data_IF_749055978390
#
_entry.id   IF_749055978390
#
_cell.length_a   1.000
_cell.length_b   1.000
_cell.length_c   1.000
_cell.angle_alpha   90.00
_cell.angle_beta   90.00
_cell.angle_gamma   90.00
#
_symmetry.space_group_name_H-M   'P 1'
#
loop_
_entity.id
_entity.type
_entity.pdbx_description
1 polymer ?
#
# COMPACT_ATOMS: atom_id res chain seq x y z
N UNK A 1 4.75 52.04 -34.38
CA UNK A 1 5.89 52.33 -33.97
C UNK A 1 5.56 51.84 -32.42
N UNK A 2 4.91 52.60 -31.60
CA UNK A 2 4.67 52.43 -30.23
C UNK A 2 3.72 50.99 -29.85
N UNK A 3 2.47 50.85 -30.62
CA UNK A 3 1.71 50.04 -30.71
C UNK A 3 2.60 48.38 -31.22
N UNK A 4 3.39 48.24 -31.57
CA UNK A 4 4.09 46.88 -31.87
C UNK A 4 4.90 46.76 -30.72
N UNK A 5 5.62 47.76 -29.81
CA UNK A 5 6.22 47.59 -29.11
C UNK A 5 5.28 47.42 -27.84
N UNK A 6 4.28 47.54 -27.81
CA UNK A 6 3.04 47.57 -26.25
C UNK A 6 2.74 45.46 -26.71
N UNK A 7 2.35 45.60 -28.29
CA UNK A 7 2.30 44.28 -28.41
C UNK A 7 3.26 43.16 -28.04
N UNK A 8 4.55 43.41 -28.10
CA UNK A 8 5.74 42.56 -28.01
C UNK A 8 5.86 42.46 -26.53
N UNK A 9 5.43 43.66 -25.78
CA UNK A 9 5.83 43.89 -24.35
C UNK A 9 4.46 42.93 -23.73
N UNK A 10 2.99 43.14 -24.15
CA UNK A 10 2.27 42.01 -23.65
C UNK A 10 2.51 40.20 -24.22
N UNK A 11 3.40 40.48 -24.94
CA UNK A 11 3.50 38.91 -25.44
C UNK A 11 4.57 38.43 -24.56
N UNK A 12 5.40 38.94 -24.25
CA UNK A 12 6.69 38.60 -23.26
C UNK A 12 5.85 37.99 -22.11
N UNK A 13 5.20 39.04 -21.35
CA UNK A 13 4.46 38.96 -20.36
C UNK A 13 3.54 37.60 -20.47
N UNK A 14 2.81 37.54 -21.31
CA UNK A 14 2.16 36.18 -21.50
C UNK A 14 3.31 34.86 -21.52
N UNK A 15 4.07 35.19 -22.38
CA UNK A 15 5.29 33.80 -22.05
C UNK A 15 5.69 33.56 -20.79
N UNK A 16 6.17 34.78 -20.06
CA UNK A 16 6.23 34.43 -18.92
C UNK A 16 5.61 34.20 -18.01
N UNK A 17 4.36 34.45 -18.13
CA UNK A 17 3.33 33.79 -17.40
C UNK A 17 2.65 32.52 -17.38
N UNK A 18 2.82 32.05 -18.35
CA UNK A 18 3.21 30.57 -19.21
C UNK A 18 4.30 29.80 -18.95
N UNK A 19 5.28 30.56 -18.96
CA UNK A 19 6.62 29.72 -18.15
C UNK A 19 7.03 29.76 -17.07
N UNK A 20 5.95 30.80 -16.36
CA UNK A 20 6.05 30.92 -14.56
C UNK A 20 5.15 29.56 -14.09
N UNK A 21 4.16 29.41 -15.03
CA UNK A 21 3.60 28.12 -15.01
C UNK A 21 4.00 26.80 -15.13
N UNK A 22 5.13 26.45 -16.14
CA UNK A 22 5.67 25.38 -16.50
C UNK A 22 6.44 24.59 -14.86
N UNK A 23 6.40 24.95 -13.94
CA UNK A 23 6.23 24.58 -12.52
C UNK A 23 5.12 24.04 -12.05
N UNK A 24 3.82 24.25 -12.47
CA UNK A 24 2.58 23.38 -12.26
C UNK A 24 2.67 22.33 -13.13
N UNK A 25 3.80 21.51 -12.30
CA UNK A 25 3.41 20.01 -12.40
C UNK A 25 1.95 19.56 -12.20
N UNK A 26 1.20 19.63 -13.18
CA UNK A 26 0.02 18.86 -13.64
C UNK A 26 0.17 17.46 -12.73
N UNK A 27 -0.05 17.79 -11.76
CA UNK A 27 0.33 16.00 -10.50
C UNK A 27 -0.45 14.92 -11.04
N UNK A 28 0.02 14.13 -11.77
CA UNK A 28 -0.70 12.99 -12.20
C UNK A 28 -1.62 12.62 -11.44
N UNK A 29 -2.71 12.11 -12.05
CA UNK A 29 -4.22 11.81 -10.98
C UNK A 29 -3.52 11.12 -10.23
N UNK A 30 -3.34 11.29 -8.94
CA UNK A 30 -2.33 10.48 -7.87
C UNK A 30 -3.13 9.33 -8.06
N UNK A 31 -2.29 8.50 -7.86
CA UNK A 31 -2.65 7.03 -7.65
C UNK A 31 -3.65 6.76 -6.43
N UNK A 32 -5.36 6.30 -6.68
CA UNK A 32 -5.69 6.27 -5.31
C UNK A 32 -5.05 5.23 -3.96
N UNK A 33 -3.94 4.29 -4.46
CA UNK A 33 -2.94 3.60 -3.69
C UNK A 33 -1.91 4.58 -2.68
N UNK A 34 -1.97 5.79 -3.35
CA UNK A 34 -0.50 7.20 -3.19
C UNK A 34 -1.80 8.13 -1.87
N UNK A 35 -2.76 7.92 -2.72
CA UNK A 35 -3.48 8.86 -1.46
C UNK A 35 -3.85 8.53 -0.26
N UNK A 36 -4.37 7.07 -0.27
CA UNK A 36 -4.55 5.97 0.60
C UNK A 36 -3.03 5.99 1.69
N UNK A 37 -2.18 5.82 1.28
CA UNK A 37 -1.22 5.59 1.67
C UNK A 37 -0.22 7.10 2.77
N UNK A 38 -0.70 7.93 1.35
CA UNK A 38 -0.30 9.35 2.32
C UNK A 38 -1.67 9.75 3.68
N UNK A 39 -2.75 9.61 3.83
CA UNK A 39 -4.11 9.75 4.39
C UNK A 39 -3.50 8.78 5.38
N UNK A 40 -3.16 7.60 5.63
CA UNK A 40 -2.24 6.73 6.47
C UNK A 40 -1.46 7.28 7.57
N UNK A 41 -0.71 7.61 6.55
CA UNK A 41 0.59 8.73 7.31
C UNK A 41 0.61 9.04 8.29
N UNK A 42 -0.14 10.43 7.97
CA UNK A 42 -1.23 11.44 8.37
C UNK A 42 -1.57 11.07 9.43
N UNK A 43 -2.27 10.18 9.59
CA UNK A 43 -2.99 9.26 11.12
C UNK A 43 -2.19 9.11 11.53
N UNK A 44 -1.29 7.84 11.51
CA UNK A 44 -0.24 7.56 12.22
C UNK A 44 0.55 8.48 12.96
N UNK A 45 1.23 9.49 12.12
CA UNK A 45 1.80 10.84 12.52
C UNK A 45 0.96 11.39 14.05
N UNK A 46 -0.23 11.67 13.43
CA UNK A 46 -1.37 11.98 14.46
C UNK A 46 -1.60 11.30 16.15
N UNK A 47 -1.67 10.09 15.84
CA UNK A 47 -1.68 9.20 16.93
C UNK A 47 -0.37 9.40 17.57
N UNK A 48 0.93 9.14 16.72
CA UNK A 48 2.34 8.85 18.14
C UNK A 48 2.45 10.78 18.39
N UNK A 49 2.09 11.80 17.83
CA UNK A 49 2.22 13.00 18.41
C UNK A 49 1.60 13.18 19.79
N UNK A 50 -0.15 12.35 19.47
CA UNK A 50 -0.92 12.05 20.52
C UNK A 50 -0.26 11.65 21.98
N UNK A 51 0.27 10.51 21.57
CA UNK A 51 0.89 9.52 22.14
C UNK A 51 1.81 10.27 22.77
N UNK A 52 2.49 10.60 22.72
CA UNK A 52 3.89 11.74 23.25
C UNK A 52 4.03 12.68 23.93
N UNK A 53 2.78 13.31 23.92
CA UNK A 53 2.05 14.56 24.57
C UNK A 53 1.77 13.98 26.22
N UNK A 54 1.69 12.63 26.21
CA UNK A 54 1.11 12.27 27.35
C UNK A 54 1.83 10.71 28.30
N UNK A 55 2.35 10.95 28.73
CA UNK A 55 3.44 9.06 28.89
C UNK A 55 2.27 8.58 29.85
N UNK A 56 1.55 8.07 29.79
CA UNK A 56 0.52 6.89 30.67
C UNK A 56 0.89 5.68 30.25
N UNK A 57 1.06 5.04 31.06
CA UNK A 57 1.01 3.39 31.06
C UNK A 57 0.13 2.63 30.32
N UNK A 58 -1.48 3.04 30.50
CA UNK A 58 -3.02 2.81 28.89
C UNK A 58 -1.88 3.66 27.68
N UNK A 59 -1.61 4.67 27.64
CA UNK A 59 -1.21 4.99 25.93
C UNK A 59 -0.01 3.72 25.63
N UNK A 60 1.01 3.69 26.48
CA UNK A 60 2.15 2.66 26.12
C UNK A 60 1.34 1.65 25.65
N UNK A 61 0.98 0.54 26.62
CA UNK A 61 0.21 -0.75 26.21
C UNK A 61 -0.42 -0.41 24.74
N UNK A 62 -0.97 0.77 24.58
CA UNK A 62 -1.84 1.05 23.15
C UNK A 62 -1.11 1.15 22.35
N UNK A 63 0.31 1.53 22.20
CA UNK A 63 1.23 1.77 21.40
C UNK A 63 1.88 0.34 21.28
N UNK A 64 2.14 -0.54 22.43
CA UNK A 64 2.65 -2.15 21.90
C UNK A 64 1.65 -2.91 21.49
N UNK A 65 0.53 -2.86 21.28
CA UNK A 65 -0.74 -3.25 20.64
C UNK A 65 -0.53 -3.21 19.49
N UNK A 66 -0.31 -1.73 18.75
CA UNK A 66 -0.47 -1.55 17.39
C UNK A 66 0.53 -1.36 16.78
N UNK A 67 1.84 -1.64 17.25
CA UNK A 67 3.14 -2.41 17.24
C UNK A 67 2.64 -3.70 16.63
N UNK A 68 2.53 -4.72 17.58
CA UNK A 68 2.10 -6.06 17.54
C UNK A 68 1.47 -6.06 16.08
N UNK A 69 0.21 -5.71 16.05
CA UNK A 69 -0.77 -5.73 15.25
C UNK A 69 0.06 -5.67 14.17
N UNK A 70 1.09 -3.99 13.54
CA UNK A 70 1.41 -4.06 12.77
C UNK A 70 2.93 -5.08 12.36
N UNK A 71 3.33 -5.39 12.99
CA UNK A 71 4.26 -6.37 12.47
C UNK A 71 3.64 -7.49 12.50
N UNK A 72 2.35 -7.89 12.30
CA UNK A 72 1.97 -9.13 12.08
C UNK A 72 1.22 -9.00 10.87
N UNK A 73 0.35 -7.94 10.40
CA UNK A 73 0.42 -7.61 9.20
C UNK A 73 1.23 -7.58 7.69
N UNK A 74 2.30 -7.12 8.43
CA UNK A 74 3.99 -7.26 7.88
C UNK A 74 4.51 -8.87 7.61
N UNK A 75 4.31 -9.66 8.61
CA UNK A 75 5.25 -10.95 7.92
C UNK A 75 3.76 -11.59 7.78
N UNK A 76 2.48 -10.92 7.70
CA UNK A 76 1.52 -12.22 6.81
C UNK A 76 1.26 -11.82 5.39
N UNK A 77 1.86 -10.53 5.18
CA UNK A 77 2.12 -10.23 3.68
C UNK A 77 3.35 -10.51 3.14
N UNK A 78 4.21 -10.82 4.20
CA UNK A 78 6.00 -11.34 3.60
C UNK A 78 5.93 -13.02 2.95
N UNK A 79 4.58 -13.82 3.77
CA UNK A 79 4.73 -15.08 3.53
C UNK A 79 3.51 -15.11 2.19
N UNK A 80 2.60 -13.90 2.14
CA UNK A 80 1.56 -14.26 0.84
C UNK A 80 2.07 -13.70 -0.55
N UNK A 81 3.18 -12.77 -0.23
CA UNK A 81 4.10 -12.33 -1.25
C UNK A 81 4.99 -13.62 -2.19
N UNK A 82 5.31 -14.19 -0.70
CA UNK A 82 6.07 -15.41 -1.18
C UNK A 82 5.43 -16.79 -2.19
N UNK A 83 4.19 -16.50 -1.93
CA UNK A 83 3.23 -17.83 -2.14
C UNK A 83 3.17 -17.25 -3.46
N UNK A 84 2.80 -15.79 -3.78
CA UNK A 84 2.70 -15.26 -5.04
C UNK A 84 3.63 -15.11 -5.98
N UNK A 85 4.28 -15.20 -5.78
CA UNK A 85 6.20 -14.60 -6.62
C UNK A 85 6.83 -16.16 -6.59
N UNK A 86 6.17 -17.61 -6.24
CA UNK A 86 6.61 -18.85 -6.10
C UNK A 86 6.08 -19.53 -7.69
N UNK A 87 6.58 -19.73 -8.53
CA UNK A 87 6.84 -20.41 -9.39
C UNK A 87 6.36 -22.43 -9.42
N UNK A 88 6.56 -22.92 -8.15
CA UNK A 88 6.23 -24.24 -8.06
C UNK A 88 4.58 -24.10 -7.51
N UNK A 89 3.94 -24.73 -8.31
CA UNK A 89 2.88 -24.73 -7.60
C UNK A 89 2.16 -25.51 -5.98
N UNK A 90 3.39 -26.35 -6.03
CA UNK A 90 3.21 -27.42 -4.42
C UNK A 90 4.18 -26.16 -3.28
N UNK A 91 5.32 -25.63 -3.41
CA UNK A 91 5.52 -24.63 -2.67
C UNK A 91 4.48 -23.62 -1.98
N UNK A 92 3.86 -22.91 -3.22
CA UNK A 92 2.96 -22.12 -3.90
C UNK A 92 2.18 -22.21 -2.58
N UNK A 93 1.24 -23.42 -2.41
CA UNK A 93 0.43 -24.27 -1.61
C UNK A 93 0.80 -24.36 0.03
N UNK A 94 2.33 -24.49 0.22
CA UNK A 94 3.07 -24.71 1.31
C UNK A 94 3.03 -23.40 1.94
N UNK A 95 3.20 -22.43 1.11
CA UNK A 95 2.95 -21.03 1.71
C UNK A 95 1.79 -20.59 1.98
N UNK A 96 0.83 -20.58 1.00
CA UNK A 96 -0.58 -19.94 1.96
C UNK A 96 -1.09 -21.41 2.81
N UNK A 97 -0.64 -21.98 2.70
CA UNK A 97 -1.41 -23.13 4.27
C UNK A 97 -0.07 -22.57 5.30
N UNK A 98 1.15 -22.30 5.45
CA UNK A 98 1.44 -21.02 6.17
C UNK A 98 1.31 -20.03 6.78
N UNK A 99 0.33 -18.81 5.73
CA UNK A 99 -0.43 -17.78 6.22
C UNK A 99 -1.64 -18.17 6.44
N UNK A 100 -2.51 -19.49 6.28
CA UNK A 100 -3.55 -20.47 6.92
C UNK A 100 -3.22 -20.21 8.30
N UNK A 101 -2.08 -20.80 8.80
CA UNK A 101 -1.87 -21.32 10.03
C UNK A 101 -1.77 -20.31 11.09
N UNK A 102 -0.61 -19.28 10.36
CA UNK A 102 -0.59 -17.65 10.59
C UNK A 102 -1.88 -17.11 11.18
N UNK A 103 -2.60 -17.12 10.51
CA UNK A 103 -3.81 -16.25 10.79
C UNK A 103 -4.57 -16.69 11.69
N UNK A 104 -5.00 -17.89 11.78
CA UNK A 104 -5.29 -18.94 13.32
C UNK A 104 -5.03 -19.05 14.07
N UNK A 105 -3.31 -18.64 14.41
CA UNK A 105 -2.35 -19.04 15.16
C UNK A 105 -2.48 -17.47 16.45
N UNK A 106 -2.78 -16.87 15.32
CA UNK A 106 -2.74 -14.87 15.97
C UNK A 106 -4.11 -14.20 15.70
N UNK A 107 -5.24 -15.21 15.79
CA UNK A 107 -6.70 -14.42 15.89
C UNK A 107 -6.89 -13.14 14.29
N UNK A 108 -5.57 -13.57 13.31
CA UNK A 108 -5.86 -11.71 12.64
C UNK A 108 -6.28 -12.25 11.29
N UNK A 109 -6.64 -11.16 10.88
CA UNK A 109 -7.55 -10.92 9.39
C UNK A 109 -8.08 -12.77 9.13
N UNK A 110 -9.16 -13.24 9.64
CA UNK A 110 -10.20 -14.10 9.66
C UNK A 110 -10.63 -13.87 8.03
N UNK A 111 -10.80 -12.75 7.70
CA UNK A 111 -11.60 -12.50 6.48
C UNK A 111 -10.69 -12.99 5.11
N UNK A 112 -9.69 -13.02 5.16
CA UNK A 112 -8.57 -13.26 4.44
C UNK A 112 -8.74 -15.05 4.10
N UNK A 113 -9.27 -15.53 4.95
CA UNK A 113 -8.79 -17.54 5.04
C UNK A 113 -9.67 -17.84 4.00
N UNK A 114 -10.93 -17.02 3.02
CA UNK A 114 -11.31 -17.53 1.91
C UNK A 114 -11.14 -17.43 1.24
N UNK A 115 -10.04 -16.31 0.48
CA UNK A 115 -9.33 -15.92 -0.51
C UNK A 115 -8.05 -16.49 -0.41
N UNK A 116 -7.66 -16.95 0.48
CA UNK A 116 -6.39 -17.81 0.41
C UNK A 116 -7.03 -19.62 0.09
N UNK A 117 -7.70 -20.09 0.89
CA UNK A 117 -8.24 -21.47 0.36
C UNK A 117 -8.83 -21.83 -1.27
N UNK A 118 -9.26 -19.84 -1.71
CA UNK A 118 -9.78 -20.73 -3.39
C UNK A 118 -8.14 -20.48 -4.03
N UNK A 119 -7.36 -19.67 -3.54
CA UNK A 119 -5.80 -19.80 -4.24
C UNK A 119 -5.45 -21.06 -3.98
N UNK A 120 -5.32 -21.85 -2.98
CA UNK A 120 -5.23 -23.36 -2.42
C UNK A 120 -5.42 -23.88 -3.87
N UNK A 121 -6.68 -24.16 -3.95
CA UNK A 121 -8.07 -24.63 -4.69
C UNK A 121 -7.52 -24.61 -6.13
N UNK A 122 -7.28 -23.55 -6.36
CA UNK A 122 -7.18 -22.92 -7.95
C UNK A 122 -5.03 -23.83 -8.35
N UNK A 123 -4.63 -23.67 -7.71
CA UNK A 123 -3.18 -24.20 -7.57
C UNK A 123 -3.25 -25.99 -7.86
N UNK A 124 -4.27 -26.01 -7.10
CA UNK A 124 -4.28 -27.65 -6.99
C UNK A 124 -5.06 -28.06 -8.31
N UNK A 125 -6.01 -27.40 -8.37
CA UNK A 125 -6.62 -28.24 -10.06
C UNK A 125 -5.61 -27.83 -11.37
N UNK A 126 -5.23 -26.80 -11.21
CA UNK A 126 -4.16 -26.57 -12.08
C UNK A 126 -3.01 -27.77 -12.24
N UNK A 127 -2.34 -28.47 -10.77
CA UNK A 127 -1.35 -29.01 -11.11
C UNK A 127 -2.22 -30.89 -11.26
N UNK A 128 -3.30 -30.24 -10.95
CA UNK A 128 -4.41 -31.95 -11.21
C UNK A 128 -4.28 -32.30 -13.07
N UNK A 129 -4.58 -31.03 -13.88
CA UNK A 129 -4.33 -30.51 -15.34
C UNK A 129 -3.41 -31.45 -16.01
N UNK A 130 -2.11 -30.73 -15.30
CA UNK A 130 -0.74 -31.31 -15.78
C UNK A 130 -0.47 -32.42 -15.29
N UNK A 131 -1.05 -33.27 -14.64
CA UNK A 131 -0.46 -34.96 -14.62
C UNK A 131 -1.27 -35.72 -15.49
N UNK A 132 -2.59 -35.14 -16.16
CA UNK A 132 -3.28 -35.37 -17.32
C UNK A 132 -3.08 -35.49 -18.69
N UNK A 133 -1.89 -34.66 -19.00
CA UNK A 133 -1.43 -34.74 -20.06
C UNK A 133 -0.12 -35.17 -20.22
#
# INVERSE_FOLDING_TARGET
>A
MVQLLLIAAVLIIFLLYIRGREGVKIKKPRDELELRCDFFYEQVMNFLRRLKSSRSKTRIRRLEKEIERFQKVMDLDDILEKAERETSPQKAIDYYLEALSFIMKNDFEKERKAEIEEKIKALQQSKGKQVLH
#
